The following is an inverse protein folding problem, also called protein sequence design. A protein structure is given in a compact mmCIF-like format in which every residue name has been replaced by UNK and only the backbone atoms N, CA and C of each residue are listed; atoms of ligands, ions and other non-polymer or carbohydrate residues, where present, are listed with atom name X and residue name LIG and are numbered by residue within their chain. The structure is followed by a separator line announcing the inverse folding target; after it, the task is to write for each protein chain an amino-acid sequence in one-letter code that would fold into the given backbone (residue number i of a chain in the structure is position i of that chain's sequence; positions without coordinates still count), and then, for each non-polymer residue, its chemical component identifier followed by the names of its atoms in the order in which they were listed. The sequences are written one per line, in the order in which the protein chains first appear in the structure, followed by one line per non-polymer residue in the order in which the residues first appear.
data_IF_738184858509
#
_entry.id   IF_738184858509
#
_cell.length_a   1.000
_cell.length_b   1.000
_cell.length_c   1.000
_cell.angle_alpha   90.00
_cell.angle_beta   90.00
_cell.angle_gamma   90.00
#
_symmetry.space_group_name_H-M   'P 1'
#
loop_
_entity.id
_entity.type
_entity.pdbx_description
1 polymer ?
#
# COMPACT_ATOMS: atom_id res chain seq x y z
N UNK A 1 -20.70 1.92 -25.44
CA UNK A 1 -19.04 2.28 -24.69
C UNK A 1 -18.87 0.81 -24.98
N UNK A 2 -17.80 -0.17 -25.85
CA UNK A 2 -17.02 -1.03 -26.10
C UNK A 2 -16.40 -1.64 -24.81
N UNK A 3 -17.35 -2.90 -25.33
CA UNK A 3 -16.44 -4.10 -23.55
C UNK A 3 -15.39 -3.91 -23.16
N UNK A 4 -14.32 -3.34 -23.68
CA UNK A 4 -12.63 -3.50 -23.25
C UNK A 4 -12.75 -1.42 -22.74
N UNK A 5 -13.54 -0.52 -22.87
CA UNK A 5 -13.53 0.21 -22.38
C UNK A 5 -14.17 0.64 -20.76
N UNK A 6 -15.24 -0.25 -21.15
CA UNK A 6 -16.02 -0.77 -19.89
C UNK A 6 -15.18 -1.13 -18.67
N UNK A 7 -14.26 -2.00 -19.49
CA UNK A 7 -13.21 -3.01 -17.76
C UNK A 7 -12.57 -1.99 -17.62
N UNK A 8 -12.00 -1.45 -18.06
CA UNK A 8 -10.81 -0.11 -17.82
C UNK A 8 -11.70 1.00 -16.60
N UNK A 9 -12.83 1.25 -17.37
CA UNK A 9 -14.03 1.86 -16.47
C UNK A 9 -14.12 1.21 -15.15
N UNK A 10 -13.95 -0.10 -14.94
CA UNK A 10 -14.80 -0.68 -13.68
C UNK A 10 -13.66 -0.74 -13.12
N UNK A 11 -12.26 -1.07 -13.47
CA UNK A 11 -10.79 -1.03 -13.20
C UNK A 11 -10.86 0.54 -12.44
N UNK A 12 -11.07 1.42 -12.77
CA UNK A 12 -10.35 2.27 -12.05
C UNK A 12 -11.37 2.96 -10.98
N UNK A 13 -13.25 2.37 -11.04
CA UNK A 13 -13.82 2.58 -9.56
C UNK A 13 -13.25 2.02 -8.39
N UNK A 14 -13.06 0.38 -8.75
CA UNK A 14 -12.31 -0.57 -8.07
C UNK A 14 -11.57 0.01 -7.59
N UNK A 15 -10.46 0.15 -8.04
CA UNK A 15 -9.49 1.15 -6.94
C UNK A 15 -9.87 2.33 -6.50
N UNK A 16 -10.17 3.39 -6.92
CA UNK A 16 -10.90 4.30 -6.30
C UNK A 16 -11.86 3.85 -5.21
N UNK A 17 -12.24 2.72 -5.41
CA UNK A 17 -13.02 1.82 -4.22
C UNK A 17 -12.33 1.08 -2.98
N UNK A 18 -10.85 0.92 -3.15
CA UNK A 18 -10.22 0.52 -2.68
C UNK A 18 -9.96 -1.44 -2.47
N UNK A 19 -11.19 -1.75 -3.62
CA UNK A 19 -11.11 -2.86 -4.03
C UNK A 19 -9.82 -3.87 -5.06
N UNK A 20 -8.56 -3.96 -4.36
CA UNK A 20 -7.56 -3.64 -5.70
C UNK A 20 -8.27 -5.48 -6.36
N UNK A 21 -8.85 -6.47 -5.42
CA UNK A 21 -8.67 -7.88 -6.08
C UNK A 21 -9.49 -7.59 -7.53
N UNK A 22 -10.59 -7.21 -7.24
CA UNK A 22 -11.75 -6.67 -8.23
C UNK A 22 -11.21 -6.08 -9.44
N UNK A 23 -10.52 -4.62 -9.09
CA UNK A 23 -10.19 -3.91 -10.13
C UNK A 23 -8.74 -4.47 -11.07
N UNK A 24 -8.00 -5.97 -10.01
CA UNK A 24 -7.54 -6.90 -10.55
C UNK A 24 -7.82 -7.93 -11.94
N UNK A 25 -8.74 -8.33 -11.56
CA UNK A 25 -9.73 -9.36 -12.53
C UNK A 25 -10.69 -8.11 -13.71
N UNK A 26 -10.51 -7.35 -13.82
CA UNK A 26 -11.42 -6.27 -14.57
C UNK A 26 -9.98 -6.43 -15.50
N UNK A 27 -8.99 -5.76 -15.03
CA UNK A 27 -7.55 -5.53 -15.92
C UNK A 27 -7.55 -7.03 -16.50
N UNK A 28 -7.17 -7.83 -15.96
CA UNK A 28 -7.15 -9.50 -16.34
C UNK A 28 -8.11 -10.04 -17.75
N UNK A 29 -9.24 -9.81 -17.32
CA UNK A 29 -10.26 -10.01 -18.39
C UNK A 29 -10.38 -8.67 -19.68
N UNK A 30 -9.55 -7.37 -19.09
CA UNK A 30 -9.34 -6.58 -20.01
C UNK A 30 -7.98 -6.95 -21.15
N UNK A 31 -6.98 -7.77 -20.46
CA UNK A 31 -5.74 -8.33 -20.97
C UNK A 31 -6.48 -9.47 -22.08
N UNK A 32 -7.20 -10.42 -21.61
CA UNK A 32 -7.48 -11.49 -22.43
C UNK A 32 -8.42 -10.82 -23.96
N UNK A 33 -8.97 -9.86 -23.89
CA UNK A 33 -9.43 -9.14 -25.19
C UNK A 33 -8.42 -8.30 -25.64
N UNK A 34 -7.29 -7.78 -25.20
CA UNK A 34 -6.19 -7.27 -26.20
C UNK A 34 -5.37 -8.66 -27.03
N UNK A 35 -5.12 -9.77 -25.96
CA UNK A 35 -4.36 -10.88 -27.20
C UNK A 35 -5.70 -11.78 -27.71
N UNK A 36 -6.64 -11.52 -27.65
CA UNK A 36 -7.67 -12.16 -28.37
C UNK A 36 -7.58 -11.35 -30.21
N UNK A 37 -7.06 -9.93 -30.18
CA UNK A 37 -7.29 -8.92 -31.08
C UNK A 37 -9.20 -8.65 -31.18
N UNK A 38 -9.43 -8.40 -30.12
CA UNK A 38 -10.89 -8.40 -29.92
C UNK A 38 -11.33 -6.50 -29.51
N UNK A 39 -9.67 -6.07 -30.00
CA UNK A 39 -9.87 -4.26 -29.47
C UNK A 39 -10.25 -3.52 -30.87
N UNK A 40 -11.23 -2.30 -31.11
CA UNK A 40 -11.62 -1.89 -32.40
C UNK A 40 -10.35 -0.60 -31.68
N UNK A 41 -9.67 0.25 -33.00
CA UNK A 41 -9.14 0.42 -33.21
C UNK A 41 -9.19 2.82 -32.63
N UNK A 42 -10.38 2.71 -32.95
CA UNK A 42 -11.20 3.86 -32.65
C UNK A 42 -11.14 3.97 -31.19
N UNK A 43 -11.26 2.67 -30.38
CA UNK A 43 -10.87 2.58 -28.33
C UNK A 43 -9.39 2.20 -28.64
N UNK A 44 -8.23 2.51 -29.22
CA UNK A 44 -7.25 2.01 -28.39
C UNK A 44 -6.29 3.77 -28.24
N UNK A 45 -6.40 5.01 -28.11
CA UNK A 45 -6.15 5.93 -27.89
C UNK A 45 -7.04 5.91 -26.52
N UNK A 46 -8.44 6.08 -25.92
CA UNK A 46 -8.75 6.35 -25.05
C UNK A 46 -8.33 5.40 -24.12
N UNK A 47 -8.57 3.83 -24.83
CA UNK A 47 -8.04 2.58 -23.57
C UNK A 47 -6.61 3.30 -22.84
N UNK A 48 -5.78 3.82 -23.95
CA UNK A 48 -4.28 3.63 -23.52
C UNK A 48 -4.30 5.33 -21.98
N UNK A 49 -4.84 5.94 -22.49
CA UNK A 49 -4.96 7.26 -21.95
C UNK A 49 -5.66 6.58 -20.56
N UNK A 50 -7.08 5.56 -20.26
CA UNK A 50 -7.46 5.28 -18.75
C UNK A 50 -6.59 4.41 -18.21
N UNK A 51 -5.61 3.83 -18.76
CA UNK A 51 -4.56 2.64 -18.78
C UNK A 51 -3.18 3.52 -17.93
N UNK A 52 -3.16 4.98 -18.28
CA UNK A 52 -2.42 5.94 -17.43
C UNK A 52 -3.17 5.85 -16.17
N UNK A 53 -3.97 6.67 -16.18
CA UNK A 53 -4.53 6.72 -15.26
C UNK A 53 -4.65 5.82 -14.02
N UNK A 54 -4.98 4.56 -14.46
CA UNK A 54 -4.74 3.35 -13.47
C UNK A 54 -3.40 2.71 -13.03
N UNK A 55 -2.26 3.38 -14.07
CA UNK A 55 -1.23 3.13 -13.43
C UNK A 55 -0.87 4.02 -12.28
N UNK A 56 -1.12 5.47 -12.77
CA UNK A 56 -1.12 6.35 -11.36
C UNK A 56 -1.81 6.42 -10.62
N UNK A 57 -3.18 5.91 -10.53
CA UNK A 57 -3.70 5.74 -8.81
C UNK A 57 -3.23 4.16 -8.24
N UNK A 58 -2.86 3.05 -9.17
CA UNK A 58 -2.12 2.03 -8.60
C UNK A 58 -0.95 2.42 -7.99
N UNK A 59 0.05 2.93 -8.79
CA UNK A 59 1.22 3.96 -8.19
C UNK A 59 1.09 4.27 -7.04
N UNK A 60 -0.22 5.87 -6.73
CA UNK A 60 -0.30 6.08 -5.56
C UNK A 60 -0.31 5.21 -4.54
N UNK A 61 -1.64 4.32 -4.58
CA UNK A 61 -2.14 3.34 -3.42
C UNK A 61 -0.99 2.38 -2.82
N UNK A 62 0.03 2.46 -4.15
CA UNK A 62 1.47 1.53 -3.53
C UNK A 62 2.08 2.68 -2.49
N UNK A 63 2.57 3.71 -3.03
CA UNK A 63 3.53 4.38 -2.48
C UNK A 63 2.99 4.80 -0.64
N UNK A 64 1.60 4.99 -1.15
CA UNK A 64 0.99 5.19 0.22
C UNK A 64 0.86 4.23 1.47
N UNK A 65 0.12 3.10 1.08
CA UNK A 65 1.04 1.88 1.68
C UNK A 65 2.52 1.58 2.47
N UNK A 66 3.45 2.10 1.66
CA UNK A 66 4.66 1.68 1.64
C UNK A 66 4.78 2.78 2.87
N UNK A 67 3.91 4.18 2.73
CA UNK A 67 4.50 5.22 3.80
C UNK A 67 3.83 5.13 5.05
N UNK A 68 2.56 4.10 5.22
CA UNK A 68 1.52 3.59 6.15
C UNK A 68 2.09 2.61 6.76
N UNK A 69 3.10 1.74 6.34
CA UNK A 69 4.39 0.67 7.07
C UNK A 69 5.37 1.30 7.67
N UNK A 70 5.74 2.62 6.98
CA UNK A 70 6.97 3.05 7.86
C UNK A 70 6.61 3.67 9.00
N UNK A 71 5.32 4.55 8.99
CA UNK A 71 4.91 4.82 10.16
C UNK A 71 4.02 4.08 11.21
N UNK A 72 3.81 2.98 10.75
CA UNK A 72 3.49 1.92 11.89
C UNK A 72 4.90 1.30 12.48
N UNK A 73 6.25 1.26 12.11
CA UNK A 73 8.07 0.44 12.33
C UNK A 73 7.50 2.16 13.37
N UNK A 74 7.75 3.39 12.96
CA UNK A 74 8.18 3.83 13.64
C UNK A 74 7.04 4.04 14.93
N UNK A 75 6.33 4.11 15.17
CA UNK A 75 4.57 3.85 16.14
C UNK A 75 5.39 2.75 16.92
N UNK A 76 5.62 1.54 16.31
CA UNK A 76 6.56 0.08 17.20
C UNK A 76 7.20 0.46 17.95
N UNK A 77 8.24 1.29 17.49
CA UNK A 77 9.82 1.55 18.26
C UNK A 77 9.23 2.51 19.18
N UNK A 78 8.53 3.67 19.09
CA UNK A 78 8.14 4.82 19.99
C UNK A 78 7.62 4.03 21.02
N UNK A 79 6.81 2.98 21.04
CA UNK A 79 6.00 2.16 21.91
C UNK A 79 7.03 1.21 22.95
N UNK A 80 7.92 0.57 21.98
CA UNK A 80 9.13 -0.24 22.56
C UNK A 80 10.05 0.99 23.71
N UNK A 81 9.73 2.42 23.71
CA UNK A 81 10.35 3.09 24.16
C UNK A 81 9.86 3.46 25.57
N UNK A 82 8.73 3.79 24.83
CA UNK A 82 7.47 3.88 26.22
C UNK A 82 7.34 2.93 27.28
N UNK A 83 7.78 1.32 26.68
CA UNK A 83 7.37 -0.11 27.31
C UNK A 83 8.96 0.39 28.69
N UNK A 84 10.03 0.93 27.89
CA UNK A 84 11.37 1.02 28.88
C UNK A 84 11.21 2.57 30.14
N UNK A 85 10.24 3.08 29.95
CA UNK A 85 9.81 4.10 31.07
C UNK A 85 8.79 3.39 31.88
N UNK A 86 8.50 3.82 33.08
CA UNK A 86 7.49 4.24 33.79
C UNK A 86 6.53 5.28 33.29
N UNK A 87 5.15 4.97 34.25
CA UNK A 87 4.39 5.76 34.31
C UNK A 87 4.89 7.36 34.62
N UNK A 88 5.74 7.31 35.43
CA UNK A 88 6.43 9.09 35.76
C UNK A 88 7.60 9.20 34.81
N UNK A 89 7.85 8.58 34.16
CA UNK A 89 8.77 8.44 32.71
C UNK A 89 10.63 8.22 33.22
N UNK A 90 10.55 7.42 34.15
CA UNK A 90 11.80 6.67 34.94
C UNK A 90 11.89 5.90 34.08
N UNK A 91 13.29 5.14 33.40
CA UNK A 91 13.78 4.15 32.98
C UNK A 91 13.36 3.19 33.69
N UNK A 92 12.46 1.89 33.12
CA UNK A 92 12.59 0.50 34.39
C UNK A 92 13.98 -0.26 33.82
N UNK A 93 14.90 -0.01 34.93
CA UNK A 93 16.24 -0.54 35.16
C UNK A 93 16.36 -2.11 34.91
N UNK A 94 16.69 -2.58 33.88
CA UNK A 94 17.59 -3.82 34.04
C UNK A 94 18.69 -3.68 34.98
N UNK A 95 18.49 -4.62 36.21
CA UNK A 95 19.81 -4.55 37.32
C UNK A 95 20.76 -4.41 36.53
N UNK A 96 21.80 -3.46 36.68
CA UNK A 96 23.50 -3.60 35.80
C UNK A 96 24.05 -3.92 37.79
N UNK A 97 24.06 -4.96 37.89
CA UNK A 97 25.34 -5.59 38.69
C UNK A 97 25.40 -5.09 39.88
N UNK A 98 24.95 -5.72 41.04
CA UNK A 98 25.15 -5.54 42.86
C UNK A 98 26.50 -4.28 42.63
N UNK A 99 26.27 -3.96 43.57
CA UNK A 99 27.70 -2.62 43.87
C UNK A 99 28.93 -3.76 44.89
N UNK A 100 29.96 -3.37 43.77
CA UNK A 100 31.06 -3.86 44.73
C UNK A 100 31.65 -2.86 45.90
N UNK A 101 31.57 -3.71 46.71
CA UNK A 101 32.34 -2.99 47.84
C UNK A 101 33.83 -3.36 47.38
N UNK A 102 34.29 -1.37 47.41
CA UNK A 102 36.01 -1.14 48.05
C UNK A 102 35.73 -1.28 49.47
N UNK A 103 36.86 -2.65 49.90
CA UNK A 103 37.12 -1.98 50.85
C UNK A 103 38.73 -1.05 50.92
N UNK A 104 38.17 -0.51 51.78
CA UNK A 104 39.66 0.64 52.42
C UNK A 104 41.32 -0.17 52.56
#
# INVERSE_FOLDING_TARGET
MTKSLYLLEQAREDLLAFKAESALERITDFQELVRSGSISKDCVGKGAEMLRDILSLAGAARDGVAAAQRQLAEIAALSRHLNTYDRQGRKIGNPIAPPRERRF
#
